data_IF_772481377188
#
_entry.id   IF_772481377188
#
_cell.length_a   1.000
_cell.length_b   1.000
_cell.length_c   1.000
_cell.angle_alpha   90.00
_cell.angle_beta   90.00
_cell.angle_gamma   90.00
#
_symmetry.space_group_name_H-M   'P 1'
#
loop_
_entity.id
_entity.type
_entity.pdbx_description
1 polymer ?
#
# COMPACT_ATOMS: atom_id res chain seq x y z
N UNK A 1 11.54 9.81 1.81
CA UNK A 1 10.34 9.72 1.29
C UNK A 1 9.80 11.52 1.13
N UNK A 2 9.17 11.92 0.28
CA UNK A 2 8.41 13.14 -0.11
C UNK A 2 7.58 13.09 -1.17
N UNK A 3 6.59 13.88 -1.15
CA UNK A 3 5.48 14.56 -2.19
C UNK A 3 5.92 14.88 -3.48
N UNK A 4 6.89 15.00 -3.74
CA UNK A 4 7.58 15.58 -4.95
C UNK A 4 8.14 14.45 -6.01
N UNK A 5 8.27 13.04 -5.59
CA UNK A 5 8.77 12.02 -5.81
C UNK A 5 7.55 10.84 -5.78
N UNK A 6 6.67 10.45 -7.01
CA UNK A 6 5.58 9.28 -6.95
C UNK A 6 6.39 7.85 -6.36
N UNK A 7 7.89 8.08 -6.76
CA UNK A 7 8.36 6.66 -6.85
C UNK A 7 9.06 6.25 -4.92
N UNK A 8 8.27 7.85 -4.14
CA UNK A 8 9.12 7.72 -2.86
C UNK A 8 8.14 8.52 -2.37
N UNK A 9 6.58 8.13 -2.65
CA UNK A 9 5.98 8.65 -1.67
C UNK A 9 5.62 8.72 -0.39
N UNK A 10 4.94 8.96 0.55
CA UNK A 10 4.92 8.55 2.06
C UNK A 10 4.23 7.01 2.02
N UNK A 11 4.18 6.47 2.73
CA UNK A 11 3.54 5.28 2.73
C UNK A 11 2.71 5.38 4.70
N UNK A 12 1.50 4.86 4.74
CA UNK A 12 0.87 4.57 5.61
C UNK A 12 0.04 3.42 5.97
N UNK A 13 -0.16 2.79 7.12
CA UNK A 13 -0.48 1.18 7.24
C UNK A 13 -2.15 1.33 6.47
N UNK A 14 -2.82 0.15 6.87
CA UNK A 14 -4.11 0.04 6.56
C UNK A 14 -4.09 -0.14 7.63
N UNK A 15 -5.13 0.38 8.48
CA UNK A 15 -5.37 0.23 10.13
C UNK A 15 -6.69 -0.33 10.27
N UNK A 16 -7.60 -0.31 9.09
CA UNK A 16 -9.48 -1.19 9.51
C UNK A 16 -9.46 -2.19 8.85
N UNK A 17 -9.95 -2.87 8.74
CA UNK A 17 -10.25 -4.56 8.33
C UNK A 17 -11.22 -5.00 7.74
N UNK A 18 -12.78 -3.68 8.52
CA UNK A 18 -14.03 -3.50 8.47
C UNK A 18 -14.63 -2.22 7.28
N UNK A 19 -14.97 -2.72 6.36
CA UNK A 19 -15.45 -1.63 4.89
C UNK A 19 -16.96 -2.20 4.64
N UNK A 20 -17.46 -3.15 5.26
CA UNK A 20 -19.10 -3.31 4.98
C UNK A 20 -20.06 -3.09 5.92
N UNK A 21 -19.55 -3.04 7.06
CA UNK A 21 -20.74 -2.90 8.41
C UNK A 21 -21.10 -1.45 8.18
N UNK A 22 -22.41 -1.83 8.73
CA UNK A 22 -23.37 -0.70 9.20
C UNK A 22 -22.90 0.10 9.92
N UNK A 23 -22.39 0.31 10.89
CA UNK A 23 -21.56 0.54 11.98
C UNK A 23 -20.01 -0.24 12.19
N UNK A 24 -18.87 1.27 12.66
CA UNK A 24 -17.90 0.48 13.20
C UNK A 24 -17.71 1.15 14.27
N UNK A 25 -17.26 0.37 15.44
CA UNK A 25 -16.92 -0.02 16.80
C UNK A 25 -15.59 0.01 16.79
N UNK A 26 -14.85 1.51 17.24
CA UNK A 26 -13.84 1.50 17.24
C UNK A 26 -12.49 0.96 18.70
N UNK A 27 -13.77 -0.17 19.58
CA UNK A 27 -13.25 -0.54 20.86
C UNK A 27 -13.34 -1.43 20.39
N UNK A 28 -13.65 -2.45 19.15
CA UNK A 28 -13.49 -3.88 18.87
C UNK A 28 -12.60 -4.51 18.05
N UNK A 29 -11.25 -4.91 18.67
CA UNK A 29 -10.03 -5.14 17.88
C UNK A 29 -10.27 -6.31 16.77
N UNK A 30 -11.83 -6.26 16.55
CA UNK A 30 -12.03 -7.65 15.25
C UNK A 30 -12.13 -6.28 14.07
N UNK A 31 -12.16 -5.29 14.23
CA UNK A 31 -12.02 -4.20 13.30
C UNK A 31 -11.10 -3.39 12.71
N UNK A 32 -9.91 -3.68 13.18
CA UNK A 32 -8.44 -3.67 13.20
C UNK A 32 -7.45 -4.50 12.49
N UNK A 33 -6.93 -4.26 11.47
CA UNK A 33 -5.51 -5.16 10.78
C UNK A 33 -4.63 -5.41 11.41
N UNK A 34 -4.08 -6.57 11.50
CA UNK A 34 -3.05 -7.24 12.53
C UNK A 34 -1.71 -6.46 11.68
N UNK A 35 -1.15 -5.70 12.35
CA UNK A 35 -0.31 -4.72 11.92
C UNK A 35 1.42 -5.38 12.03
N UNK A 36 1.28 -6.42 12.86
CA UNK A 36 2.77 -7.14 13.11
C UNK A 36 2.85 -8.07 11.30
N UNK A 37 1.87 -8.20 10.47
CA UNK A 37 1.77 -8.48 9.04
C UNK A 37 2.00 -7.62 8.36
N UNK A 38 2.69 -7.86 6.91
CA UNK A 38 2.43 -7.11 5.81
C UNK A 38 1.19 -7.51 4.90
N UNK A 39 0.65 -6.41 3.96
CA UNK A 39 -0.50 -7.03 3.19
C UNK A 39 -0.45 -8.23 2.84
N UNK A 40 0.21 -8.88 2.10
CA UNK A 40 0.40 -9.68 1.61
C UNK A 40 0.08 -10.85 2.13
N UNK A 41 0.56 -10.65 3.29
CA UNK A 41 0.42 -12.11 4.27
C UNK A 41 -0.70 -12.00 4.83
N UNK A 42 -1.80 -11.33 5.07
CA UNK A 42 -3.17 -11.15 5.65
C UNK A 42 -4.07 -12.28 5.55
N UNK A 43 -3.78 -12.98 4.21
CA UNK A 43 -5.24 -14.23 3.72
C UNK A 43 -3.84 -15.55 3.64
N UNK A 44 -4.29 -16.45 4.05
CA UNK A 44 -3.31 -17.40 4.16
C UNK A 44 -3.33 -18.39 3.33
N UNK A 45 -4.30 -18.46 2.87
CA UNK A 45 -4.29 -19.14 1.54
C UNK A 45 -3.60 -18.88 0.15
N UNK A 46 -3.34 -17.37 -0.22
CA UNK A 46 -3.02 -16.21 -1.06
C UNK A 46 -1.41 -16.41 -0.45
N UNK A 47 -0.90 -16.61 0.58
CA UNK A 47 -0.04 -16.55 1.34
C UNK A 47 1.12 -17.76 1.23
N UNK A 48 0.36 -18.64 1.08
CA UNK A 48 0.90 -19.80 0.80
C UNK A 48 1.00 -20.44 -0.80
N UNK A 49 0.29 -19.47 -1.68
CA UNK A 49 0.45 -19.35 -2.80
C UNK A 49 1.69 -18.98 -2.94
N UNK A 50 2.17 -17.86 -2.46
CA UNK A 50 2.82 -17.33 -2.70
C UNK A 50 4.70 -17.76 -2.40
N UNK A 51 4.86 -18.02 -1.01
CA UNK A 51 5.50 -18.92 -0.19
C UNK A 51 6.17 -20.33 -1.57
N UNK A 52 4.95 -20.77 -1.78
CA UNK A 52 5.29 -21.53 -2.81
C UNK A 52 5.93 -21.55 -3.46
N UNK A 53 5.74 -20.67 -4.51
CA UNK A 53 6.42 -19.55 -5.59
C UNK A 53 7.79 -19.16 -5.26
N UNK A 54 7.79 -18.99 -4.09
CA UNK A 54 9.15 -18.71 -3.48
C UNK A 54 10.22 -19.79 -3.66
N UNK A 55 9.56 -20.88 -2.81
CA UNK A 55 10.32 -22.28 -3.13
C UNK A 55 10.99 -22.66 -4.18
N UNK A 56 10.13 -22.41 -5.37
CA UNK A 56 10.13 -22.98 -6.49
C UNK A 56 11.69 -22.06 -7.16
N UNK A 57 11.24 -20.80 -6.82
CA UNK A 57 12.43 -19.70 -7.70
C UNK A 57 13.31 -20.33 -6.98
N UNK A 58 13.93 -20.80 -5.73
CA UNK A 58 15.13 -20.96 -4.75
C UNK A 58 15.70 -22.29 -5.07
N UNK A 59 14.70 -23.44 -5.64
CA UNK A 59 15.00 -24.83 -6.32
C UNK A 59 15.74 -23.99 -7.93
N UNK A 60 15.10 -23.52 -8.99
CA UNK A 60 15.56 -23.37 -9.88
C UNK A 60 16.91 -21.72 -9.55
N UNK A 61 17.65 -21.45 -8.35
CA UNK A 61 18.53 -20.79 -8.17
C UNK A 61 18.26 -19.50 -8.71
N UNK A 62 17.15 -18.87 -8.74
CA UNK A 62 16.59 -17.57 -9.09
C UNK A 62 16.89 -16.74 -7.93
N UNK A 63 16.69 -15.36 -7.69
CA UNK A 63 16.43 -14.61 -6.80
C UNK A 63 15.45 -14.41 -6.09
N UNK A 64 14.98 -15.25 -4.68
CA UNK A 64 13.38 -15.87 -4.43
C UNK A 64 12.78 -14.16 -3.48
N UNK A 65 12.17 -14.25 -4.09
CA UNK A 65 10.43 -13.08 -3.37
C UNK A 65 9.31 -13.25 -3.08
N UNK A 66 8.27 -13.34 -2.07
CA UNK A 66 6.70 -13.25 -2.47
C UNK A 66 6.30 -11.89 -3.03
N UNK A 67 6.19 -11.21 -3.03
CA UNK A 67 5.81 -9.51 -3.47
C UNK A 67 7.10 -9.13 -4.97
N UNK A 68 5.81 -9.24 -6.13
CA UNK A 68 6.33 -8.42 -7.21
C UNK A 68 6.58 -7.53 -7.33
N UNK A 69 5.83 -7.12 -6.86
CA UNK A 69 5.19 -5.36 -6.89
C UNK A 69 5.66 -4.84 -5.31
N UNK A 70 5.98 -3.68 -5.22
CA UNK A 70 6.18 -3.06 -3.42
C UNK A 70 4.79 -2.58 -3.66
N UNK A 71 4.75 -2.53 -2.25
CA UNK A 71 3.45 -1.46 -1.23
C UNK A 71 3.40 -0.63 -1.52
N UNK A 72 4.32 0.13 -2.49
CA UNK A 72 4.45 1.90 -2.64
C UNK A 72 5.27 1.77 -3.88
N UNK A 73 4.16 2.66 -5.34
CA UNK A 73 4.92 2.16 -6.45
C UNK A 73 3.75 3.30 -6.96
N UNK A 74 4.66 3.81 -8.14
CA UNK A 74 3.79 5.03 -8.52
C UNK A 74 2.70 5.12 -9.21
N UNK A 75 2.32 3.82 -9.55
CA UNK A 75 1.04 3.53 -10.02
C UNK A 75 0.17 3.18 -8.70
N UNK A 76 0.18 2.99 -7.52
CA UNK A 76 -0.65 2.77 -6.45
C UNK A 76 -0.80 4.27 -6.01
N UNK A 77 0.36 5.04 -6.06
CA UNK A 77 0.29 6.25 -5.81
C UNK A 77 -1.10 7.51 -6.56
N UNK A 78 -0.61 6.89 -7.82
CA UNK A 78 -2.12 7.54 -8.82
C UNK A 78 -3.27 6.72 -8.71
N UNK A 79 -3.14 5.57 -8.68
CA UNK A 79 -4.37 4.93 -8.19
C UNK A 79 -5.24 5.61 -7.25
N UNK A 80 -5.10 5.72 -6.14
CA UNK A 80 -5.30 6.65 -4.85
C UNK A 80 -5.72 8.02 -5.13
N UNK A 81 -5.05 8.44 -5.86
CA UNK A 81 -4.90 10.08 -5.95
C UNK A 81 -5.74 10.56 -7.79
N UNK A 82 -6.35 9.49 -8.49
CA UNK A 82 -6.70 9.93 -9.59
C UNK A 82 -7.78 11.04 -9.87
N UNK A 83 -8.42 11.46 -8.76
CA UNK A 83 -9.00 12.73 -8.62
C UNK A 83 -8.75 13.56 -7.98
N UNK A 84 -7.62 13.16 -7.50
CA UNK A 84 -7.05 15.02 -6.89
C UNK A 84 -5.85 15.42 -7.72
N UNK A 85 -4.88 14.09 -8.55
CA UNK A 85 -3.51 14.73 -9.52
C UNK A 85 -3.80 14.17 -11.08
N UNK A 86 -5.41 13.82 -10.94
CA UNK A 86 -5.72 13.42 -12.69
C UNK A 86 -4.59 13.76 -14.29
N UNK A 87 -3.67 15.23 -13.54
CA UNK A 87 -2.77 15.48 -15.04
C UNK A 87 -1.29 14.36 -14.50
N UNK A 88 -1.15 14.15 -13.54
CA UNK A 88 -0.19 12.73 -13.48
C UNK A 88 -0.40 11.45 -13.46
N UNK A 89 -1.65 10.82 -13.35
CA UNK A 89 -2.23 9.76 -13.63
C UNK A 89 -2.36 9.90 -15.32
N UNK A 90 -2.94 10.30 -16.13
CA UNK A 90 -2.40 10.82 -17.38
C UNK A 90 -1.41 10.61 -18.04
N UNK A 91 -0.51 11.30 -17.44
CA UNK A 91 0.78 10.81 -17.73
C UNK A 91 1.90 9.84 -17.61
N UNK A 92 1.40 8.89 -16.30
CA UNK A 92 1.98 7.62 -16.45
C UNK A 92 1.15 6.87 -17.17
N UNK A 93 -0.21 6.63 -18.32
CA UNK A 93 -0.66 6.10 -18.43
C UNK A 93 -0.99 6.52 -20.29
N UNK A 94 0.58 7.21 -20.52
CA UNK A 94 0.25 7.65 -22.29
C UNK A 94 -0.90 8.72 -22.65
N UNK A 95 -1.89 8.92 -21.33
CA UNK A 95 -2.36 10.25 -22.10
C UNK A 95 -4.39 9.63 -21.81
N UNK A 96 -4.53 8.57 -21.25
CA UNK A 96 -5.82 8.03 -20.98
C UNK A 96 -5.80 8.09 -19.84
N UNK A 97 -6.96 7.46 -19.17
CA UNK A 97 -7.27 6.82 -17.71
C UNK A 97 -7.03 5.79 -17.99
N UNK A 98 -6.52 4.61 -16.98
CA UNK A 98 -6.89 3.14 -16.64
C UNK A 98 -8.61 2.47 -17.18
N UNK A 99 -8.70 1.19 -17.16
CA UNK A 99 -9.59 0.31 -17.40
C UNK A 99 -10.22 0.70 -16.85
N UNK A 100 -11.58 1.13 -16.77
CA UNK A 100 -12.58 0.96 -15.20
C UNK A 100 -12.77 0.06 -14.25
N UNK A 101 -12.48 -1.26 -15.04
CA UNK A 101 -12.63 -2.00 -13.52
C UNK A 101 -10.43 -2.59 -12.79
N UNK A 102 -10.28 -1.53 -13.13
CA UNK A 102 -9.12 -1.15 -12.36
C UNK A 102 -8.37 -0.09 -11.83
N UNK A 103 -9.77 0.68 -11.91
CA UNK A 103 -9.31 2.11 -11.23
C UNK A 103 -10.06 1.79 -9.72
N UNK A 104 -9.40 3.13 -9.38
CA UNK A 104 -10.02 3.45 -7.34
C UNK A 104 -11.97 3.86 -7.82
N UNK A 105 -12.33 2.82 -7.38
CA UNK A 105 -13.54 2.54 -7.18
C UNK A 105 -14.10 2.75 -5.85
N UNK A 106 -13.60 1.85 -5.27
CA UNK A 106 -14.35 1.58 -3.49
C UNK A 106 -13.66 1.06 -2.61
N UNK A 107 -13.74 1.10 -1.51
CA UNK A 107 -12.34 1.38 -0.47
C UNK A 107 -13.01 -0.45 0.11
N UNK A 108 -13.82 -0.95 -0.20
CA UNK A 108 -14.09 -2.24 0.25
C UNK A 108 -13.51 -3.35 -0.40
N UNK A 109 -13.65 -2.57 -2.52
CA UNK A 109 -13.13 -3.83 -2.97
C UNK A 109 -11.38 -3.40 -3.49
N UNK A 110 -10.67 -2.50 -2.59
CA UNK A 110 -9.66 -1.82 -2.90
C UNK A 110 -8.85 -2.74 -1.14
N UNK A 111 -9.56 -3.12 -0.68
CA UNK A 111 -9.09 -3.78 0.64
C UNK A 111 -9.10 -5.36 0.11
N UNK A 112 -10.39 -5.57 -0.62
CA UNK A 112 -10.89 -7.33 -0.83
C UNK A 112 -9.44 -7.59 -1.82
N UNK A 113 -9.55 -6.94 -3.02
CA UNK A 113 -8.42 -6.61 -3.38
C UNK A 113 -6.83 -6.90 -3.04
N UNK A 114 -6.68 -6.19 -2.12
CA UNK A 114 -5.18 -6.53 -1.28
C UNK A 114 -4.87 -7.82 -0.57
N UNK A 115 -6.15 -8.04 -0.40
CA UNK A 115 -6.09 -9.71 0.19
C UNK A 115 -6.16 -11.02 -0.22
N UNK A 116 -7.00 -10.70 -1.68
CA UNK A 116 -7.06 -12.06 -2.76
C UNK A 116 -6.07 -12.13 -3.94
N UNK A 117 -5.51 -10.76 -4.71
CA UNK A 117 -4.79 -10.57 -5.73
C UNK A 117 -3.39 -10.97 -5.11
N UNK A 118 -2.69 -11.71 -6.46
CA UNK A 118 -1.21 -11.68 -6.16
C UNK A 118 -0.48 -10.83 -6.64
N UNK A 119 -0.72 -9.66 -6.86
CA UNK A 119 -0.19 -9.03 -7.56
C UNK A 119 -0.39 -7.57 -6.63
N UNK A 120 -1.13 -7.31 -6.14
CA UNK A 120 -1.91 -6.29 -5.12
C UNK A 120 -1.56 -6.19 -3.64
N UNK A 121 -0.33 -5.14 -3.40
CA UNK A 121 0.00 -5.73 -1.79
C UNK A 121 0.23 -4.09 -1.46
N UNK A 122 -0.44 -3.59 -2.10
CA UNK A 122 -0.51 -1.71 -1.70
C UNK A 122 -0.98 -1.49 -0.34
N UNK A 123 0.05 -0.67 0.30
CA UNK A 123 -0.68 0.33 1.47
C UNK A 123 -1.29 1.48 0.89
N UNK A 124 -1.48 1.88 2.41
CA UNK A 124 -2.35 3.77 2.17
C UNK A 124 -1.12 4.50 1.86
N UNK A 125 -1.78 5.99 1.51
CA UNK A 125 -0.80 7.23 1.68
C UNK A 125 -1.37 7.61 2.80
N UNK A 126 -1.08 9.22 3.19
CA UNK A 126 -1.11 9.98 4.60
C UNK A 126 -2.88 10.74 4.25
N UNK A 127 -2.89 10.85 2.79
CA UNK A 127 -4.51 11.56 2.17
C UNK A 127 -5.69 10.56 3.06
N UNK A 128 -5.40 9.43 3.25
CA UNK A 128 -6.21 8.78 3.98
C UNK A 128 -6.92 8.84 5.38
N UNK A 129 -5.45 9.82 6.04
CA UNK A 129 -5.33 10.21 7.54
C UNK A 129 -5.77 11.90 7.89
N UNK A 130 -5.82 12.32 7.17
CA UNK A 130 -5.29 13.78 6.87
C UNK A 130 -6.43 14.59 5.67
N UNK A 131 -7.37 15.89 6.05
CA UNK A 131 -7.80 16.69 5.56
C UNK A 131 -7.01 17.14 4.00
N UNK A 132 -7.40 17.66 3.02
CA UNK A 132 -8.61 17.26 2.64
C UNK A 132 -8.86 15.91 1.98
N UNK A 133 -10.56 15.64 1.83
CA UNK A 133 -10.78 14.27 1.06
C UNK A 133 -11.45 14.37 -0.03
N UNK A 134 -10.90 15.57 -0.83
CA UNK A 134 -10.90 15.89 -2.49
C UNK A 134 -10.67 14.46 -3.63
N UNK A 135 -9.24 13.83 -3.00
CA UNK A 135 -9.31 12.52 -3.79
C UNK A 135 -9.90 11.34 -3.46
N UNK A 136 -11.13 11.34 -2.91
CA UNK A 136 -12.49 10.72 -2.28
C UNK A 136 -13.56 11.12 -3.62
N UNK A 137 -13.70 12.56 -4.15
CA UNK A 137 -14.72 12.89 -4.65
C UNK A 137 -14.46 13.70 -6.00
N UNK A 138 -14.97 13.05 -7.05
CA UNK A 138 -15.23 13.46 -8.29
C UNK A 138 -15.04 15.08 -8.78
N UNK A 139 -14.19 16.12 -8.21
CA UNK A 139 -15.13 17.49 -8.18
C UNK A 139 -15.12 18.32 -9.93
N UNK A 140 -14.34 17.01 -10.56
CA UNK A 140 -14.11 17.58 -11.99
C UNK A 140 -14.78 17.21 -12.82
N UNK A 141 -15.23 16.28 -12.52
CA UNK A 141 -16.29 15.25 -13.54
C UNK A 141 -15.61 14.49 -14.43
N UNK A 142 -14.60 14.03 -13.77
CA UNK A 142 -13.29 13.27 -14.99
C UNK A 142 -13.88 12.46 -15.60
N UNK A 143 -13.76 12.09 -16.60
CA UNK A 143 -14.50 11.02 -17.79
C UNK A 143 -13.70 9.80 -17.33
N UNK A 144 -13.82 9.26 -16.02
CA UNK A 144 -13.44 7.85 -15.50
C UNK A 144 -13.74 6.17 -16.17
N UNK A 145 -15.22 6.52 -17.43
CA UNK A 145 -15.64 5.18 -17.76
C UNK A 145 -16.47 4.72 -16.79
N UNK A 146 -17.23 3.51 -17.51
CA UNK A 146 -18.28 2.22 -17.03
C UNK A 146 -17.58 1.47 -16.75
N UNK A 147 -17.71 0.33 -15.37
CA UNK A 147 -17.45 -0.78 -15.29
C UNK A 147 -17.90 -2.14 -16.14
N UNK A 148 -17.38 -2.92 -16.61
CA UNK A 148 -17.57 -3.53 -17.67
C UNK A 148 -18.07 -4.74 -16.79
N UNK A 149 -18.13 -4.89 -15.36
CA UNK A 149 -18.86 -6.18 -14.53
C UNK A 149 -20.18 -5.79 -14.39
N UNK A 150 -20.71 -4.47 -13.98
CA UNK A 150 -21.80 -3.96 -13.32
C UNK A 150 -22.55 -2.81 -14.52
N UNK A 151 -21.25 -2.28 -15.23
CA UNK A 151 -22.16 -1.26 -16.06
C UNK A 151 -22.12 0.30 -15.11
N UNK A 152 -21.30 0.05 -13.95
CA UNK A 152 -21.46 1.42 -12.61
C UNK A 152 -20.13 2.24 -13.32
N UNK A 153 -20.74 3.84 -13.63
CA UNK A 153 -20.25 4.69 -13.99
C UNK A 153 -19.15 4.91 -12.72
N UNK A 154 -17.96 5.44 -13.19
CA UNK A 154 -16.93 5.54 -11.82
C UNK A 154 -16.93 7.69 -11.78
N UNK A 155 -17.70 7.60 -10.75
CA UNK A 155 -17.29 9.47 -10.21
C UNK A 155 -17.27 9.39 -8.70
N UNK A 156 -17.97 9.99 -7.54
CA UNK A 156 -16.90 10.10 -6.07
C UNK A 156 -16.73 8.14 -5.71
N UNK A 157 -15.91 8.20 -4.95
CA UNK A 157 -15.29 6.42 -4.46
C UNK A 157 -16.57 6.17 -3.52
N UNK A 158 -17.10 5.03 -3.52
CA UNK A 158 -17.59 4.12 -2.99
C UNK A 158 -16.89 4.04 -1.47
N UNK A 159 -17.74 4.87 -0.20
CA UNK A 159 -17.06 4.75 0.57
C UNK A 159 -17.74 3.63 1.96
N UNK A 160 -17.24 2.79 2.41
CA UNK A 160 -18.21 1.97 3.47
C UNK A 160 -19.76 2.48 4.12
N UNK A 161 -20.58 1.99 4.74
CA UNK A 161 -21.60 1.95 4.65
C UNK A 161 -21.26 2.84 6.54
N UNK A 162 -21.01 2.66 7.30
CA UNK A 162 -20.78 3.73 8.52
C UNK A 162 -19.86 4.87 7.89
N UNK A 163 -19.66 5.35 7.13
CA UNK A 163 -18.93 6.68 6.83
C UNK A 163 -20.57 7.71 6.22
N UNK A 164 -21.88 7.01 5.88
CA UNK A 164 -22.96 7.70 5.75
C UNK A 164 -22.41 8.51 3.94
N UNK A 165 -21.98 8.17 3.17
CA UNK A 165 -21.61 8.71 2.08
C UNK A 165 -21.04 10.17 2.16
N UNK A 166 -19.81 10.58 3.50
CA UNK A 166 -19.40 11.56 3.87
C UNK A 166 -17.91 10.94 4.10
N UNK A 167 -16.63 11.74 2.89
CA UNK A 167 -15.85 11.53 2.92
C UNK A 167 -14.65 12.36 4.49
N UNK A 168 -15.35 13.29 4.64
CA UNK A 168 -15.09 13.84 5.99
C UNK A 168 -14.84 12.60 7.32
N UNK A 169 -15.72 12.36 7.12
CA UNK A 169 -16.50 11.19 8.29
C UNK A 169 -15.13 10.13 8.12
N UNK A 170 -15.42 9.48 6.58
CA UNK A 170 -14.33 8.69 6.61
C UNK A 170 -12.76 8.85 6.98
N UNK A 171 -12.21 10.15 6.74
CA UNK A 171 -11.16 10.41 6.91
C UNK A 171 -10.95 10.38 8.55
N UNK A 172 -12.66 10.80 9.15
CA UNK A 172 -12.12 11.31 10.86
C UNK A 172 -12.03 9.86 11.18
N UNK A 173 -12.99 9.43 11.26
CA UNK A 173 -12.72 8.00 11.89
C UNK A 173 -11.41 7.03 11.53
N UNK A 174 -10.61 7.26 10.28
CA UNK A 174 -9.56 6.33 10.07
C UNK A 174 -8.74 7.00 11.12
N UNK A 175 -8.48 8.84 10.64
CA UNK A 175 -7.84 9.47 11.83
C UNK A 175 -7.97 8.27 13.12
N UNK A 176 -8.97 8.38 13.46
CA UNK A 176 -9.33 8.17 15.12
C UNK A 176 -8.98 6.58 15.10
N UNK A 177 -8.96 5.71 14.28
CA UNK A 177 -8.61 4.24 14.17
C UNK A 177 -6.79 4.17 14.62
N UNK A 178 -6.44 5.12 13.64
CA UNK A 178 -5.03 5.26 13.36
C UNK A 178 -4.12 5.67 14.94
N UNK A 179 -5.12 6.74 16.14
CA UNK A 179 -4.75 7.40 16.97
C UNK A 179 -4.92 6.53 18.02
N UNK A 180 -5.90 5.33 17.92
CA UNK A 180 -6.29 4.58 18.80
C UNK A 180 -5.22 3.81 19.78
N UNK A 181 -5.88 3.72 21.02
CA UNK A 181 -4.92 2.96 21.81
C UNK A 181 -4.43 1.53 21.15
N UNK A 182 -5.23 0.76 20.48
CA UNK A 182 -5.05 -0.49 19.77
C UNK A 182 -3.96 -0.30 18.99
N UNK A 183 -4.01 0.68 18.19
CA UNK A 183 -2.64 0.82 17.20
C UNK A 183 -1.88 1.62 17.69
N UNK A 184 -1.97 2.43 18.65
CA UNK A 184 -0.85 2.72 19.58
C UNK A 184 0.17 1.65 19.93
N UNK A 185 -0.29 0.84 20.67
CA UNK A 185 0.13 -0.59 21.29
C UNK A 185 0.72 -1.29 20.31
N UNK A 186 0.99 -1.21 18.74
CA UNK A 186 1.14 -2.25 18.06
C UNK A 186 2.00 -1.44 16.69
N UNK A 187 1.51 -0.40 16.16
CA UNK A 187 2.58 0.25 15.23
C UNK A 187 3.78 0.21 14.78
N UNK A 188 4.75 -0.42 15.97
CA UNK A 188 5.87 -0.19 16.47
C UNK A 188 6.16 -1.50 15.07
N UNK A 189 5.29 -2.77 15.25
CA UNK A 189 5.38 -3.67 14.39
C UNK A 189 4.83 -3.49 12.87
N UNK A 190 4.51 -2.79 12.70
CA UNK A 190 4.34 -1.92 10.97
C UNK A 190 5.72 -0.99 10.29
N UNK A 191 6.37 -0.84 11.58
CA UNK A 191 7.26 0.01 11.30
C UNK A 191 8.86 -0.85 11.72
N UNK A 192 8.45 -1.89 12.38
CA UNK A 192 9.60 -2.71 11.68
C UNK A 192 9.40 -3.38 10.76
N UNK A 193 8.78 -3.72 10.07
CA UNK A 193 8.49 -4.34 8.39
C UNK A 193 8.63 -3.27 7.13
N UNK A 194 8.16 -1.90 7.87
CA UNK A 194 8.54 -0.88 6.43
C UNK A 194 9.89 -0.28 6.69
N UNK A 195 10.60 -0.20 7.84
CA UNK A 195 11.59 0.84 8.14
C UNK A 195 12.78 0.61 9.04
N UNK A 196 12.30 -0.98 9.76
CA UNK A 196 13.39 -1.51 10.66
C UNK A 196 14.18 -3.12 10.70
N UNK A 197 14.09 -3.67 11.35
CA UNK A 197 15.33 -4.79 11.12
C UNK A 197 13.96 -5.97 10.33
N UNK A 198 13.23 -5.79 10.13
CA UNK A 198 12.10 -6.71 9.31
C UNK A 198 12.23 -6.02 7.85
N UNK A 199 12.34 -5.44 7.57
CA UNK A 199 11.98 -5.02 5.69
C UNK A 199 13.20 -6.04 5.19
N UNK A 200 14.65 -6.58 5.13
CA UNK A 200 15.36 -7.22 4.97
C UNK A 200 15.63 -8.27 5.34
N UNK A 201 16.55 -9.30 4.80
CA UNK A 201 17.58 -10.74 5.44
C UNK A 201 16.37 -11.28 6.07
N UNK A 202 16.96 -12.03 7.24
CA UNK A 202 16.46 -13.23 7.42
C UNK A 202 14.50 -12.73 8.60
N UNK A 203 15.56 -11.98 8.72
CA UNK A 203 13.96 -11.53 9.75
C UNK A 203 12.58 -11.03 8.97
N UNK A 204 12.72 -10.39 7.81
CA UNK A 204 12.01 -9.97 6.53
C UNK A 204 11.43 -11.71 6.03
N UNK A 205 12.28 -12.61 5.88
CA UNK A 205 12.03 -14.04 5.26
C UNK A 205 10.71 -14.59 6.35
N UNK A 206 10.76 -14.64 7.73
CA UNK A 206 10.59 -15.05 9.03
C UNK A 206 9.22 -14.56 9.12
N UNK A 207 8.93 -12.76 8.52
CA UNK A 207 7.20 -11.85 8.70
C UNK A 207 7.08 -12.32 7.19
N UNK A 208 7.58 -12.64 5.97
CA UNK A 208 7.02 -12.71 4.96
C UNK A 208 7.05 -11.61 4.38
N UNK A 209 8.18 -10.74 4.38
CA UNK A 209 7.68 -9.77 3.84
C UNK A 209 9.21 -9.13 3.51
N UNK A 210 9.30 -10.07 2.13
CA UNK A 210 10.26 -10.37 1.04
C UNK A 210 9.69 -9.60 -0.53
N UNK A 211 10.39 -8.64 -0.60
CA UNK A 211 10.09 -8.14 -2.13
C UNK A 211 10.96 -8.14 -2.95
N UNK A 212 10.75 -8.03 -4.64
CA UNK A 212 11.98 -8.24 -5.28
C UNK A 212 12.87 -7.42 -5.59
N UNK A 213 14.00 -7.93 -6.06
CA UNK A 213 15.76 -7.51 -5.25
C UNK A 213 15.35 -6.19 -6.05
N UNK A 214 15.13 -6.00 -6.86
CA UNK A 214 15.16 -4.62 -7.41
C UNK A 214 14.45 -3.37 -6.22
N UNK A 215 13.96 -3.95 -5.88
CA UNK A 215 13.56 -2.57 -4.95
C UNK A 215 14.15 -2.16 -3.84
N UNK A 216 15.03 -3.00 -3.15
CA UNK A 216 16.03 -2.49 -1.79
C UNK A 216 17.24 -1.71 -2.71
N UNK A 217 17.67 -1.47 -1.45
CA UNK A 217 19.00 -0.40 -2.11
C UNK A 217 20.19 -0.35 -2.24
N UNK A 218 20.32 -2.15 -1.92
CA UNK A 218 21.51 -2.62 -2.73
C UNK A 218 21.44 -2.77 -4.42
N UNK A 219 20.19 -2.90 -5.12
CA UNK A 219 19.82 -2.46 -6.22
C UNK A 219 20.26 -0.91 -7.27
N UNK A 220 20.08 0.10 -6.24
CA UNK A 220 20.43 1.19 -6.43
C UNK A 220 21.74 1.29 -6.59
N UNK A 221 22.74 0.88 -5.53
CA UNK A 221 23.97 0.71 -5.87
C UNK A 221 24.52 0.10 -7.28
N UNK A 222 23.76 -1.06 -7.47
CA UNK A 222 24.15 -1.78 -8.89
C UNK A 222 23.68 -0.71 -10.01
N UNK A 223 22.74 -0.28 -10.26
CA UNK A 223 22.18 0.54 -11.03
C UNK A 223 23.23 2.04 -11.53
N UNK A 224 24.01 2.54 -10.30
CA UNK A 224 24.72 3.49 -10.42
C UNK A 224 26.42 2.74 -10.77
N UNK A 225 26.62 1.48 -10.60
CA UNK A 225 27.43 0.99 -10.92
C UNK A 225 27.55 0.73 -12.55
N UNK A 226 26.39 0.11 -13.24
CA UNK A 226 25.99 -0.74 -14.15
C UNK A 226 26.32 0.73 -15.42
N UNK A 227 27.07 0.60 -16.58
CA UNK A 227 27.80 1.33 -17.54
C UNK A 227 27.12 0.98 -19.13
N UNK A 228 26.56 0.06 -19.28
CA UNK A 228 25.44 -0.15 -20.44
C UNK A 228 24.20 0.46 -20.49
N UNK A 229 24.19 1.85 -21.29
CA UNK A 229 22.67 2.36 -21.09
C UNK A 229 21.73 1.88 -21.59
N UNK A 230 21.39 0.65 -22.23
CA UNK A 230 20.41 -0.30 -22.09
C UNK A 230 19.83 -1.13 -20.78
N UNK A 231 20.69 -1.19 -20.44
CA UNK A 231 20.98 -2.12 -19.17
C UNK A 231 19.89 -1.14 -18.33
N UNK A 232 21.07 -0.25 -17.68
CA UNK A 232 20.88 1.26 -16.88
C UNK A 232 19.07 1.43 -17.25
N UNK A 233 18.72 2.03 -18.47
CA UNK A 233 17.57 2.23 -18.42
C UNK A 233 16.28 1.12 -18.28
N UNK A 234 16.79 -0.20 -18.49
CA UNK A 234 15.71 -1.25 -18.20
C UNK A 234 15.55 -1.80 -16.78
N UNK A 235 16.49 -1.53 -16.01
CA UNK A 235 16.89 -1.25 -14.81
C UNK A 235 15.83 0.05 -14.14
N UNK A 236 16.34 1.09 -14.46
CA UNK A 236 15.62 2.10 -14.30
C UNK A 236 13.70 2.35 -14.35
N UNK A 237 13.70 1.52 -15.16
CA UNK A 237 12.31 1.65 -16.02
C UNK A 237 11.44 0.67 -14.71
N UNK A 238 12.13 -0.89 -14.49
CA UNK A 238 11.70 -1.21 -13.62
C UNK A 238 11.22 -1.04 -11.79
N UNK A 239 12.70 -0.34 -11.71
CA UNK A 239 12.60 0.43 -10.54
C UNK A 239 11.22 1.30 -9.90
N UNK A 240 11.40 2.29 -11.10
CA UNK A 240 10.69 3.40 -11.27
C UNK A 240 8.81 2.50 -11.43
N UNK A 241 8.29 1.54 -11.83
CA UNK A 241 7.10 0.89 -12.25
C UNK A 241 6.57 0.40 -10.96
N UNK A 242 7.73 -0.42 -10.32
CA UNK A 242 6.89 -0.87 -9.18
C UNK A 242 7.60 -1.23 -7.72
N UNK A 243 8.20 -0.17 -7.92
CA UNK A 243 8.04 0.65 -7.08
C UNK A 243 9.70 0.41 -6.01
N UNK A 244 9.81 1.21 -5.18
CA UNK A 244 11.19 1.32 -4.28
C UNK A 244 10.93 1.09 -2.87
N UNK A 245 11.82 0.26 -2.26
CA UNK A 245 11.83 0.37 -0.35
C UNK A 245 12.23 1.83 0.11
N UNK A 246 11.74 1.99 1.22
CA UNK A 246 12.62 3.11 2.15
C UNK A 246 13.40 2.39 2.16
N UNK A 247 14.41 4.00 3.09
CA UNK A 247 15.49 3.38 3.32
C UNK A 247 15.43 2.63 4.53
N UNK A 248 16.01 1.69 5.15
CA UNK A 248 16.04 0.71 6.93
C UNK A 248 16.64 1.80 7.80
N UNK A 249 15.76 2.19 8.97
CA UNK A 249 16.32 3.38 9.45
C UNK A 249 16.97 2.82 10.86
N UNK A 250 16.80 1.53 11.47
CA UNK A 250 17.34 0.80 12.12
C UNK A 250 17.86 -1.02 12.12
N UNK A 251 18.18 -1.51 12.85
CA UNK A 251 18.91 -2.43 12.53
C UNK A 251 18.30 -3.54 13.97
N UNK A 252 17.66 -3.59 14.96
CA UNK A 252 16.85 -3.58 16.25
C UNK A 252 15.58 -3.28 16.23
N UNK A 253 14.48 -4.50 16.81
CA UNK A 253 13.11 -3.96 17.16
C UNK A 253 12.60 -2.24 17.54
N UNK A 254 11.90 -1.85 17.01
CA UNK A 254 11.35 -0.20 17.35
C UNK A 254 10.97 -0.21 18.48
N UNK A 255 11.45 0.48 19.41
CA UNK A 255 10.70 0.14 21.05
C UNK A 255 8.64 0.58 20.78
N UNK A 256 7.91 -0.16 21.35
CA UNK A 256 6.67 0.29 22.03
C UNK A 256 6.59 1.74 22.13
N UNK A 257 5.51 2.04 21.61
CA UNK A 257 5.32 3.15 22.83
C UNK A 257 4.34 2.85 24.06
N UNK A 258 5.18 3.66 24.80
CA UNK A 258 4.76 3.41 26.44
C UNK A 258 3.00 3.67 27.02
N UNK A 259 2.44 2.75 27.42
CA UNK A 259 0.94 3.37 27.76
C UNK A 259 0.82 4.54 28.45
N UNK A 260 2.05 5.16 29.34
CA UNK A 260 1.67 5.99 29.90
C UNK A 260 2.06 7.41 29.97
N UNK A 261 2.88 7.37 28.38
CA UNK A 261 3.04 8.55 27.98
C UNK A 261 2.12 9.48 27.68
N UNK A 262 0.72 9.72 27.93
CA UNK A 262 -0.48 10.71 27.85
C UNK A 262 -1.19 11.26 29.13
N UNK A 263 -0.40 10.00 30.13
CA UNK A 263 -0.82 10.48 31.42
C UNK A 263 0.05 11.69 32.55
N UNK A 264 0.96 12.68 31.89
CA UNK A 264 1.26 13.59 32.17
C UNK A 264 1.24 15.41 31.66
#
# INVERSE_FOLDING_TARGET
>A
RGFNDLTQWPVMPWVLRDYRSETLNLDDPAVYRDLARPVGALDEERLATLRERMRQMKLAKMPPYLYGTHYSAPGYVLYWLIRAAPAHHLRLQSGRYDAPDRQFHSIAESWESVLTSSADVKELTPEFFTPPADFLVNVRDLPLGCRTRDGAELGDVVLPTWANGSPTTFLRMHRAALESEHVSRRIHEWIDLVFGYKQNGPEAERADNVFHPLTYEDALLDLDAETDPVRRASLEAQMNEFGRAPRRLFAKAHPRRDADAHEK
#
